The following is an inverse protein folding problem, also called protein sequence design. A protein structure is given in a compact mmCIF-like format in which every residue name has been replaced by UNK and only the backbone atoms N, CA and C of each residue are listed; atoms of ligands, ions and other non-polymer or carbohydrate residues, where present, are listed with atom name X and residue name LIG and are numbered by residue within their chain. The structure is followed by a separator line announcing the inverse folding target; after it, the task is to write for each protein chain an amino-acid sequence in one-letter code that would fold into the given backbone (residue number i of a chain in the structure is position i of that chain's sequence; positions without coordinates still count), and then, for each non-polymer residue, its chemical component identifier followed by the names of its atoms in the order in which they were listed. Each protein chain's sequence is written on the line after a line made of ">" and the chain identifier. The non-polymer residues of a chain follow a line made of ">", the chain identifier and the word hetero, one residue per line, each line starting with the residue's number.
data_IF_427764271060
#
_entry.id   IF_427764271060
#
_cell.length_a   1.000
_cell.length_b   1.000
_cell.length_c   1.000
_cell.angle_alpha   90.00
_cell.angle_beta   90.00
_cell.angle_gamma   90.00
#
_symmetry.space_group_name_H-M   'P 1'
#
loop_
_entity.id
_entity.type
_entity.pdbx_description
1 polymer ?
#
# COMPACT_ATOMS: atom_id res chain seq x y z
N UNK A 1 9.21 0.10 3.21
CA UNK A 1 10.04 1.68 2.93
C UNK A 1 9.16 2.30 3.08
N UNK A 2 9.11 3.75 3.11
CA UNK A 2 8.44 4.77 3.09
C UNK A 2 8.84 5.84 1.59
N UNK A 3 9.06 5.19 0.14
CA UNK A 3 8.75 5.36 -0.55
C UNK A 3 8.12 6.77 -1.30
N UNK A 4 7.37 6.25 -1.49
CA UNK A 4 5.60 7.31 -1.72
C UNK A 4 6.22 7.71 -2.94
N UNK A 5 6.29 6.56 -3.94
CA UNK A 5 6.57 6.26 -5.41
C UNK A 5 5.33 6.97 -6.70
N UNK A 6 4.84 8.38 -5.53
CA UNK A 6 3.54 9.16 -6.59
C UNK A 6 3.45 10.20 -6.53
N UNK A 7 3.10 11.15 -7.42
CA UNK A 7 3.02 12.42 -7.48
C UNK A 7 1.08 12.98 -8.04
N UNK A 8 0.91 13.86 -7.42
CA UNK A 8 -0.71 14.26 -7.65
C UNK A 8 -0.41 15.87 -8.52
N UNK A 9 -1.17 15.14 -9.36
CA UNK A 9 -1.53 16.80 -9.94
C UNK A 9 -3.11 16.98 -10.29
N UNK A 10 -3.35 18.29 -9.71
CA UNK A 10 -4.73 19.24 -9.50
C UNK A 10 -5.13 19.85 -10.99
N UNK A 11 -5.81 19.32 -11.40
CA UNK A 11 -5.84 19.72 -13.25
C UNK A 11 -7.41 20.38 -13.57
N UNK A 12 -7.98 21.54 -13.47
CA UNK A 12 -9.08 21.84 -12.96
C UNK A 12 -10.21 20.88 -11.89
N UNK A 13 -11.09 20.44 -12.49
CA UNK A 13 -12.26 19.09 -11.44
C UNK A 13 -11.18 18.19 -11.34
N UNK A 14 -10.16 18.13 -11.69
CA UNK A 14 -9.83 16.36 -11.84
C UNK A 14 -8.22 16.34 -10.98
N UNK A 15 -8.05 15.04 -10.47
CA UNK A 15 -6.75 14.80 -9.41
C UNK A 15 -6.13 13.49 -9.93
N UNK A 16 -5.17 13.72 -10.76
CA UNK A 16 -4.30 13.00 -11.64
C UNK A 16 -3.36 11.82 -10.72
N UNK A 17 -3.04 11.39 -10.47
CA UNK A 17 -2.15 10.05 -10.17
C UNK A 17 -1.28 9.65 -10.80
N UNK A 18 0.03 9.87 -10.52
CA UNK A 18 1.14 9.48 -11.48
C UNK A 18 2.19 9.21 -10.80
N UNK A 19 2.56 7.89 -11.36
CA UNK A 19 4.28 7.05 -10.59
C UNK A 19 5.51 7.61 -10.86
N UNK A 20 6.30 7.21 -9.67
CA UNK A 20 7.44 7.96 -9.79
C UNK A 20 8.27 6.90 -9.53
N UNK A 21 9.14 6.89 -10.99
CA UNK A 21 9.99 5.73 -10.92
C UNK A 21 11.19 6.14 -9.94
N UNK A 22 11.89 7.16 -9.67
CA UNK A 22 13.24 7.30 -8.93
C UNK A 22 13.30 7.50 -7.76
N UNK A 23 11.32 6.97 -7.17
CA UNK A 23 11.23 7.04 -5.81
C UNK A 23 11.20 5.54 -5.90
N UNK A 24 11.45 4.43 -6.53
CA UNK A 24 11.47 3.02 -6.14
C UNK A 24 12.81 2.53 -5.71
N UNK A 25 12.14 1.47 -4.89
CA UNK A 25 13.82 1.24 -4.42
C UNK A 25 14.22 -0.16 -5.05
N UNK A 26 15.28 0.31 -5.83
CA UNK A 26 15.21 -0.66 -6.71
C UNK A 26 15.93 -2.13 -6.45
N UNK A 27 16.84 -1.79 -5.34
CA UNK A 27 17.43 -3.54 -4.80
C UNK A 27 16.27 -4.16 -4.24
N UNK A 28 15.24 -3.65 -3.95
CA UNK A 28 14.28 -4.51 -3.29
C UNK A 28 13.45 -4.58 -3.74
N UNK A 29 12.46 -3.97 -5.20
CA UNK A 29 11.46 -4.17 -5.69
C UNK A 29 11.97 -3.88 -7.09
N UNK A 30 12.62 -4.80 -7.54
CA UNK A 30 13.27 -4.62 -9.35
C UNK A 30 12.31 -4.66 -10.07
N UNK A 31 10.83 -4.97 -9.77
CA UNK A 31 9.77 -4.95 -10.96
C UNK A 31 9.01 -3.66 -10.63
N UNK A 32 9.12 -2.85 -10.03
CA UNK A 32 8.17 -1.75 -8.61
C UNK A 32 7.02 -2.32 -9.10
N UNK A 33 6.93 -3.71 -8.85
CA UNK A 33 5.47 -4.06 -8.19
C UNK A 33 4.58 -3.56 -6.93
N UNK A 34 6.10 -3.78 -5.90
CA UNK A 34 5.47 -3.29 -4.35
C UNK A 34 5.03 -1.57 -4.61
N UNK A 35 5.87 -0.87 -5.38
CA UNK A 35 5.31 0.91 -5.37
C UNK A 35 4.13 1.01 -6.43
N UNK A 36 3.74 0.31 -7.61
CA UNK A 36 2.19 0.51 -7.98
C UNK A 36 1.48 -0.33 -7.06
N UNK A 37 1.32 -1.34 -6.02
CA UNK A 37 0.76 -1.31 -5.17
C UNK A 37 0.35 -0.58 -3.97
N UNK A 38 1.41 0.32 -3.75
CA UNK A 38 1.31 1.70 -2.78
C UNK A 38 1.03 2.26 -3.25
N UNK A 39 1.13 2.77 -5.20
CA UNK A 39 0.20 3.68 -5.29
C UNK A 39 -1.17 3.59 -5.43
N UNK A 40 -2.09 2.28 -5.39
CA UNK A 40 -3.37 1.89 -5.34
C UNK A 40 -3.60 1.75 -3.91
N UNK A 41 -2.62 1.65 -2.82
CA UNK A 41 -3.07 1.68 -1.64
C UNK A 41 -3.68 3.53 -1.29
N UNK A 42 -2.71 4.46 -1.95
CA UNK A 42 -3.02 5.64 -1.53
C UNK A 42 -3.93 6.44 -2.49
N UNK A 43 -4.50 5.87 -3.59
CA UNK A 43 -5.99 5.80 -4.02
C UNK A 43 -6.57 5.17 -3.59
N UNK A 44 -6.92 4.20 -3.02
CA UNK A 44 -7.94 4.02 -2.07
C UNK A 44 -7.89 5.08 -1.06
N UNK A 45 -6.94 5.35 -0.26
CA UNK A 45 -7.13 6.18 1.23
C UNK A 45 -7.40 7.53 0.96
N UNK A 46 -7.45 8.14 -0.76
CA UNK A 46 -7.89 9.29 -1.01
C UNK A 46 -9.62 8.99 -1.26
N UNK A 47 -10.45 7.94 -2.20
CA UNK A 47 -11.56 7.27 -2.18
C UNK A 47 -12.12 7.57 -0.75
N UNK A 48 -11.63 6.40 0.36
CA UNK A 48 -12.32 6.73 1.41
C UNK A 48 -12.09 8.17 2.50
N UNK A 49 -11.18 8.82 2.31
CA UNK A 49 -11.30 9.82 3.15
C UNK A 49 -12.60 11.07 2.26
N UNK A 50 -12.23 11.19 0.77
CA UNK A 50 -13.05 11.90 0.13
C UNK A 50 -14.81 11.53 0.35
N UNK A 51 -15.06 9.95 0.51
CA UNK A 51 -16.40 9.77 0.63
C UNK A 51 -16.78 10.48 2.25
N UNK A 52 -15.64 10.32 3.30
CA UNK A 52 -16.07 11.16 4.33
C UNK A 52 -16.02 12.35 4.72
N UNK A 53 -15.36 12.92 3.52
CA UNK A 53 -15.63 14.40 3.74
C UNK A 53 -17.05 14.82 2.63
N UNK A 54 -17.85 13.93 1.99
CA UNK A 54 -19.39 13.98 1.18
C UNK A 54 -19.24 13.85 -0.43
N UNK A 55 -17.71 13.49 -0.95
CA UNK A 55 -17.61 13.25 -1.96
C UNK A 55 -17.53 11.83 -2.98
N UNK A 56 -18.49 11.30 -3.54
CA UNK A 56 -17.80 9.76 -4.61
C UNK A 56 -16.69 10.58 -5.30
N UNK A 57 -15.49 9.58 -5.52
CA UNK A 57 -14.66 9.66 -6.43
C UNK A 57 -14.92 8.38 -7.84
N UNK A 58 -15.09 9.36 -8.54
CA UNK A 58 -15.10 8.13 -9.83
C UNK A 58 -13.65 8.07 -10.61
N UNK A 59 -13.00 6.90 -10.36
CA UNK A 59 -11.78 6.72 -10.51
C UNK A 59 -11.66 5.60 -11.90
N UNK A 60 -10.86 6.67 -13.37
CA UNK A 60 -10.61 5.94 -14.38
C UNK A 60 -8.54 5.66 -14.10
N UNK A 61 -9.21 4.39 -14.45
CA UNK A 61 -7.32 3.66 -14.24
C UNK A 61 -6.88 3.68 -15.70
N UNK A 62 -5.44 4.11 -15.35
CA UNK A 62 -4.61 4.05 -16.94
C UNK A 62 -5.52 5.01 -17.70
N UNK A 63 -5.85 6.04 -18.01
CA UNK A 63 -6.53 6.82 -18.68
C UNK A 63 -5.78 6.65 -19.98
N UNK A 64 -4.74 6.87 -20.11
CA UNK A 64 -3.50 7.41 -21.26
C UNK A 64 -3.00 6.19 -21.38
N UNK A 65 -3.05 5.32 -22.32
CA UNK A 65 -2.30 4.11 -22.69
C UNK A 65 -1.00 4.59 -23.58
N UNK A 66 -0.67 5.85 -23.96
CA UNK A 66 1.01 6.30 -24.03
C UNK A 66 1.55 6.64 -22.88
N UNK A 67 0.80 6.93 -21.75
CA UNK A 67 1.76 7.43 -20.40
C UNK A 67 1.14 6.41 -19.59
N UNK A 68 1.59 5.38 -19.16
CA UNK A 68 1.74 4.21 -17.80
C UNK A 68 1.96 4.76 -16.84
N UNK A 69 2.48 5.63 -16.62
CA UNK A 69 2.59 6.48 -15.20
C UNK A 69 1.73 7.20 -15.10
N UNK A 70 1.06 7.60 -15.61
CA UNK A 70 -0.02 8.12 -15.67
C UNK A 70 -1.56 6.91 -15.03
N UNK A 71 -1.20 6.82 -13.75
CA UNK A 71 -1.92 5.77 -12.84
C UNK A 71 -3.49 6.02 -12.90
N UNK A 72 -4.13 6.75 -12.50
CA UNK A 72 -5.38 7.44 -12.87
C UNK A 72 -5.97 8.90 -12.30
N UNK A 73 -7.12 8.77 -13.44
CA UNK A 73 -7.79 10.38 -13.40
C UNK A 73 -8.86 10.09 -12.12
N UNK A 74 -9.02 10.80 -11.25
CA UNK A 74 -10.29 11.04 -10.59
C UNK A 74 -10.83 12.59 -10.38
N UNK A 75 -12.34 12.08 -10.75
CA UNK A 75 -13.20 12.90 -10.72
C UNK A 75 -13.93 13.19 -9.28
N UNK A 76 -14.76 13.75 -9.16
CA UNK A 76 -15.66 14.01 -7.46
C UNK A 76 -16.81 14.68 -7.74
N UNK A 77 -18.02 13.95 -7.34
CA UNK A 77 -19.25 14.02 -7.38
C UNK A 77 -19.75 14.35 -5.82
N UNK A 78 -20.63 15.46 -5.52
CA UNK A 78 -21.13 15.16 -4.13
C UNK A 78 -22.11 14.35 -3.57
N UNK A 79 -22.00 13.01 -2.47
CA UNK A 79 -22.70 11.95 -1.96
C UNK A 79 -24.26 13.01 -1.10
N UNK A 80 -25.36 12.20 -1.18
CA UNK A 80 -26.16 12.75 -0.59
C UNK A 80 -26.45 12.50 0.76
N UNK A 81 -25.52 11.50 1.20
CA UNK A 81 -25.47 11.69 2.83
C UNK A 81 -24.25 10.44 2.97
N UNK A 82 -23.27 11.39 4.26
CA UNK A 82 -22.24 11.12 4.64
C UNK A 82 -22.62 9.50 6.05
N UNK A 83 -22.60 8.21 5.90
CA UNK A 83 -22.57 7.34 6.54
C UNK A 83 -21.26 7.46 7.62
N UNK A 84 -21.95 6.68 9.11
CA UNK A 84 -21.06 6.71 10.00
C UNK A 84 -19.95 5.70 9.39
N UNK A 85 -20.36 4.38 8.74
CA UNK A 85 -19.19 3.86 8.10
C UNK A 85 -18.15 4.52 7.24
N UNK A 86 -18.46 5.50 6.76
CA UNK A 86 -17.64 6.38 5.63
C UNK A 86 -16.80 7.11 7.03
N UNK A 87 -17.07 7.75 7.96
CA UNK A 87 -16.28 8.31 8.53
C UNK A 87 -15.05 7.14 9.86
N UNK A 88 -15.88 6.23 9.66
CA UNK A 88 -15.21 5.16 10.73
C UNK A 88 -14.40 4.77 9.82
N UNK A 89 -14.21 4.10 8.37
CA UNK A 89 -12.96 3.91 7.53
C UNK A 89 -12.03 5.14 7.66
N UNK A 90 -12.23 6.40 7.42
CA UNK A 90 -11.79 7.50 7.24
C UNK A 90 -10.49 7.53 8.30
N UNK A 91 -11.45 7.76 9.40
CA UNK A 91 -10.58 7.37 11.00
C UNK A 91 -9.95 6.66 11.24
N UNK A 92 -10.23 5.10 10.79
CA UNK A 92 -8.86 4.02 10.76
C UNK A 92 -7.66 4.41 9.90
N UNK A 93 -8.08 5.50 9.02
CA UNK A 93 -7.02 5.32 8.22
C UNK A 93 -5.86 6.07 9.04
N UNK A 94 -5.82 7.19 9.62
CA UNK A 94 -5.72 7.92 10.92
C UNK A 94 -4.85 7.03 12.08
N UNK A 95 -5.59 6.12 12.07
CA UNK A 95 -5.13 6.04 13.69
C UNK A 95 -4.50 4.13 13.25
N UNK A 96 -4.48 3.83 12.10
CA UNK A 96 -3.31 2.82 11.08
C UNK A 96 -1.88 3.05 11.96
N UNK A 97 -0.85 1.94 12.74
CA UNK A 97 0.00 2.21 12.72
C UNK A 97 0.64 1.11 11.92
N UNK A 98 1.89 1.14 11.51
CA UNK A 98 3.10 0.16 10.69
C UNK A 98 3.50 -0.51 12.42
N UNK A 99 3.59 -2.08 12.54
CA UNK A 99 4.05 -2.71 13.50
C UNK A 99 4.85 -3.88 12.82
N UNK A 100 6.11 -3.77 13.21
CA UNK A 100 6.94 -4.68 12.72
C UNK A 100 7.27 -6.33 13.68
N UNK A 101 6.51 -5.54 14.79
CA UNK A 101 6.82 -7.29 15.63
C UNK A 101 6.41 -8.46 15.31
N UNK A 102 6.29 -9.64 16.04
CA UNK A 102 5.44 -10.67 15.25
C UNK A 102 4.13 -10.34 16.43
N UNK A 103 3.07 -10.49 15.22
CA UNK A 103 2.14 -10.22 15.83
C UNK A 103 1.22 -11.51 16.25
N UNK A 104 0.62 -11.40 17.46
CA UNK A 104 -0.46 -12.42 17.54
C UNK A 104 -1.52 -12.93 16.91
N UNK A 105 -1.96 -14.40 17.06
CA UNK A 105 -3.21 -14.88 15.67
C UNK A 105 -4.17 -13.54 15.94
N UNK A 106 -5.09 -13.70 14.97
CA UNK A 106 -6.30 -12.51 14.94
C UNK A 106 -7.41 -13.57 15.84
N UNK A 107 -8.14 -12.55 16.86
CA UNK A 107 -8.67 -13.46 18.32
C UNK A 107 -10.16 -14.21 17.70
N UNK A 108 -10.23 -13.50 16.38
CA UNK A 108 -11.69 -14.13 16.25
C UNK A 108 -11.70 -14.53 14.59
N UNK A 109 -10.70 -14.96 13.84
CA UNK A 109 -10.27 -15.28 12.89
C UNK A 109 -11.92 -15.62 11.80
N UNK A 110 -12.47 -16.54 12.57
CA UNK A 110 -13.60 -17.13 12.00
C UNK A 110 -14.62 -16.01 11.32
N UNK A 111 -14.81 -15.06 12.26
CA UNK A 111 -15.95 -13.86 11.92
C UNK A 111 -14.97 -12.91 11.07
N UNK A 112 -13.58 -12.79 11.12
CA UNK A 112 -13.17 -11.77 10.54
C UNK A 112 -12.97 -11.86 8.87
N UNK A 113 -12.70 -13.58 8.57
CA UNK A 113 -12.36 -13.61 6.94
C UNK A 113 -13.47 -13.43 6.57
N UNK A 114 -14.64 -14.18 6.51
CA UNK A 114 -15.93 -13.30 5.88
C UNK A 114 -16.03 -11.54 5.27
N UNK A 115 -15.40 -11.06 6.41
CA UNK A 115 -15.67 -9.55 6.24
C UNK A 115 -14.62 -8.89 5.70
N UNK A 116 -13.16 -9.63 5.21
CA UNK A 116 -12.01 -9.72 4.90
C UNK A 116 -11.94 -9.69 3.36
N UNK A 117 -13.02 -10.96 2.83
CA UNK A 117 -13.46 -11.27 1.84
C UNK A 117 -14.49 -10.16 1.00
N UNK A 118 -15.42 -9.71 1.63
CA UNK A 118 -16.44 -8.97 1.42
C UNK A 118 -16.14 -7.63 1.43
N UNK A 119 -14.64 -7.03 1.17
CA UNK A 119 -14.01 -5.85 1.03
C UNK A 119 -13.28 -6.10 -0.20
N UNK A 120 -12.74 -7.35 -0.93
CA UNK A 120 -12.25 -7.52 -2.43
C UNK A 120 -13.25 -7.81 -3.28
N UNK A 121 -13.21 -6.92 -4.48
CA UNK A 121 -13.61 -6.87 -6.30
C UNK A 121 -13.38 -8.26 -6.54
N UNK A 122 -13.92 -9.63 -6.37
CA UNK A 122 -13.42 -10.63 -7.39
C UNK A 122 -12.95 -10.26 -8.37
N UNK A 123 -13.47 -10.00 -9.14
CA UNK A 123 -12.99 -9.34 -10.62
C UNK A 123 -11.74 -8.61 -10.77
N UNK A 124 -10.99 -8.28 -9.74
CA UNK A 124 -9.86 -7.32 -9.71
C UNK A 124 -8.45 -8.11 -8.84
N UNK A 125 -9.45 -9.03 -7.90
CA UNK A 125 -7.84 -9.87 -6.71
C UNK A 125 -9.21 -11.06 -6.07
N UNK A 126 -8.11 -12.07 -5.97
CA UNK A 126 -8.51 -13.10 -5.23
C UNK A 126 -7.89 -13.18 -3.73
N UNK A 127 -8.40 -13.38 -2.34
CA UNK A 127 -7.96 -14.01 -1.30
C UNK A 127 -7.84 -15.03 -1.33
N UNK A 128 -6.56 -15.30 -0.90
CA UNK A 128 -6.38 -17.10 -0.59
C UNK A 128 -6.03 -17.01 0.96
N UNK A 129 -6.50 -17.77 1.53
CA UNK A 129 -5.88 -18.34 3.01
C UNK A 129 -5.60 -19.34 2.68
N UNK A 130 -4.05 -19.31 3.10
CA UNK A 130 -3.21 -20.62 3.29
C UNK A 130 -3.52 -21.49 4.98
N UNK A 131 -3.08 -23.00 4.60
CA UNK A 131 -3.55 -23.66 5.42
C UNK A 131 -2.20 -23.60 6.52
N UNK A 132 -2.08 -23.85 7.67
CA UNK A 132 -0.82 -23.47 8.70
C UNK A 132 -0.21 -24.41 8.65
N UNK A 133 -0.02 -25.25 7.42
CA UNK A 133 1.03 -26.21 6.67
C UNK A 133 1.77 -25.94 5.87
N UNK A 134 1.30 -24.49 5.65
CA UNK A 134 2.55 -23.80 4.12
C UNK A 134 3.27 -23.26 4.70
N UNK A 135 3.05 -22.53 6.32
CA UNK A 135 3.75 -21.24 6.97
C UNK A 135 5.48 -22.10 7.08
N UNK A 136 5.53 -23.45 7.81
CA UNK A 136 7.02 -23.88 7.48
C UNK A 136 7.61 -23.72 6.02
N UNK A 137 7.07 -23.92 5.06
CA UNK A 137 7.59 -24.04 3.68
C UNK A 137 7.98 -22.03 3.13
N UNK A 138 7.00 -21.65 3.44
CA UNK A 138 7.03 -19.90 3.29
C UNK A 138 7.66 -19.41 4.30
N UNK A 139 8.20 -19.46 5.68
CA UNK A 139 9.36 -19.46 6.44
C UNK A 139 11.06 -19.87 6.20
N UNK A 140 10.69 -21.05 5.53
CA UNK A 140 12.07 -21.52 4.26
C UNK A 140 12.39 -20.85 3.39
N UNK A 141 11.37 -20.17 2.73
CA UNK A 141 11.78 -19.78 1.64
C UNK A 141 12.04 -18.26 1.95
N UNK A 142 11.29 -17.22 2.76
CA UNK A 142 11.87 -16.47 3.28
C UNK A 142 13.31 -16.32 3.96
N UNK A 143 14.01 -17.40 4.35
CA UNK A 143 15.14 -17.65 4.82
C UNK A 143 16.49 -17.71 3.74
N UNK A 144 16.06 -18.66 2.78
CA UNK A 144 16.45 -18.54 1.48
C UNK A 144 16.74 -17.44 0.37
N UNK A 145 15.75 -16.46 0.45
CA UNK A 145 15.58 -15.71 -0.14
C UNK A 145 16.55 -13.94 0.27
N UNK A 146 16.48 -14.18 1.80
CA UNK A 146 17.34 -13.93 3.00
C UNK A 146 19.09 -13.75 2.77
N UNK A 147 19.12 -14.96 2.35
CA UNK A 147 20.47 -15.63 2.32
C UNK A 147 21.39 -15.48 1.29
N UNK A 148 20.31 -15.55 0.08
CA UNK A 148 20.74 -15.06 -1.65
C UNK A 148 20.79 -13.43 -1.48
N UNK A 149 20.43 -13.24 -0.77
CA UNK A 149 20.57 -11.12 -0.71
C UNK A 149 21.77 -10.97 0.06
N UNK A 150 22.05 -11.72 1.08
CA UNK A 150 23.57 -11.37 2.08
C UNK A 150 24.49 -11.03 1.49
N UNK A 151 24.99 -10.74 0.18
CA UNK A 151 26.06 -10.79 -0.37
C UNK A 151 25.90 -9.31 -1.55
N UNK A 152 24.23 -8.80 -1.90
CA UNK A 152 24.13 -8.22 -2.76
C UNK A 152 24.19 -6.40 -1.55
N UNK A 153 25.41 -5.97 -2.19
CA UNK A 153 25.51 -4.69 -1.66
C UNK A 153 24.94 -3.53 -1.92
N UNK A 154 24.03 -3.43 -3.07
CA UNK A 154 23.17 -2.65 -3.40
C UNK A 154 21.91 -2.95 -2.22
N UNK A 155 21.55 -4.07 -2.15
CA UNK A 155 20.64 -4.02 -1.09
C UNK A 155 20.71 -3.64 0.01
N UNK A 156 22.05 -4.09 0.36
CA UNK A 156 22.34 -3.66 1.92
C UNK A 156 22.27 -2.13 2.02
N UNK A 157 22.85 -1.27 0.74
CA UNK A 157 22.80 0.26 0.68
C UNK A 157 21.54 0.55 0.57
N UNK A 158 20.52 0.33 -0.02
CA UNK A 158 19.58 0.77 0.22
C UNK A 158 18.69 0.51 1.22
N UNK A 159 18.91 -0.67 1.98
CA UNK A 159 18.64 -1.07 3.42
C UNK A 159 18.82 -0.28 4.61
N UNK A 160 20.33 0.22 4.39
CA UNK A 160 21.10 1.09 4.99
C UNK A 160 19.90 2.78 5.01
N UNK A 161 20.28 2.93 3.64
CA UNK A 161 19.42 4.45 3.70
C UNK A 161 17.79 4.40 3.82
N UNK A 162 17.48 3.60 3.91
CA UNK A 162 16.14 3.14 4.48
C UNK A 162 15.73 3.43 5.88
N UNK A 163 17.11 2.90 6.81
CA UNK A 163 16.43 2.76 8.26
C UNK A 163 18.12 3.32 8.66
N UNK A 164 18.24 4.59 8.31
CA UNK A 164 19.26 5.55 8.97
C UNK A 164 18.40 6.08 10.45
N UNK A 165 19.95 6.57 11.54
CA UNK A 165 19.17 6.71 12.27
C UNK A 165 19.17 8.30 12.70
N UNK A 166 19.12 9.09 11.67
CA UNK A 166 18.58 10.03 11.48
C UNK A 166 17.21 10.32 10.95
N UNK A 167 16.72 11.06 11.39
CA UNK A 167 15.09 11.27 10.71
C UNK A 167 15.15 11.76 9.26
N UNK A 168 15.36 11.47 8.59
CA UNK A 168 15.33 11.52 6.82
C UNK A 168 13.70 11.65 6.99
N UNK A 169 13.13 12.36 6.15
CA UNK A 169 11.70 12.76 6.13
C UNK A 169 11.19 11.54 5.78
N UNK A 170 11.58 10.95 4.68
CA UNK A 170 11.44 9.53 3.90
C UNK A 170 12.06 8.48 4.49
N UNK A 171 12.57 7.96 5.78
CA UNK A 171 13.36 6.77 6.01
C UNK A 171 12.20 6.32 7.25
N UNK A 172 12.34 5.38 7.61
CA UNK A 172 11.92 4.23 8.64
C UNK A 172 13.16 4.35 9.88
N UNK A 173 12.50 5.37 11.29
CA UNK A 173 13.74 5.13 12.15
C UNK A 173 14.17 3.82 12.64
N UNK A 174 15.34 3.88 12.86
CA UNK A 174 16.08 2.81 13.57
C UNK A 174 15.38 2.47 14.35
N UNK A 175 15.03 3.04 15.40
CA UNK A 175 14.31 2.75 16.68
C UNK A 175 13.07 1.43 16.24
N UNK A 176 12.41 1.51 15.14
CA UNK A 176 11.10 0.98 15.08
C UNK A 176 11.65 -0.90 13.81
N UNK A 177 13.20 -0.84 13.69
CA UNK A 177 13.52 -2.05 13.41
C UNK A 177 13.55 -3.14 14.63
N UNK A 178 12.94 -4.12 14.51
CA UNK A 178 13.38 -5.49 15.54
C UNK A 178 14.23 -6.60 15.10
#
# INVERSE_FOLDING_TARGET
>A
HNSQPWHWVAEGPELKLFFEPHRVPHATDLSGREAVISCGAVLDHLRVAMAAAGWEADISRFPNPNDLDHLATVEFAPIEFVTDAHRARADAILRRRTDRLPFAPPPDWQAFEPALRATIDIELAVLHVLPDTVRPELAEASRLTESLRRYDTSYHAELQWWTSPFEISDGVPYSTLV
#
